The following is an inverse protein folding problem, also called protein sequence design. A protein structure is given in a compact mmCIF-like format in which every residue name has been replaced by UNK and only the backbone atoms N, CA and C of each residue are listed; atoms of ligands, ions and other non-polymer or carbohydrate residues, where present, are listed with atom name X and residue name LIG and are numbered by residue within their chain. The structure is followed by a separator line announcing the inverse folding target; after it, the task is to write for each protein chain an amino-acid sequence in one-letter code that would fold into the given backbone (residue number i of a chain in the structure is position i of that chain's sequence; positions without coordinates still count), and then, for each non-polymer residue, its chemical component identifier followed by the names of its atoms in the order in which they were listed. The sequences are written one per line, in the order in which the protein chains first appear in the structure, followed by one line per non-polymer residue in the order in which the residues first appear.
data_IF_438911217779
#
_entry.id   IF_438911217779
#
_cell.length_a   1.000
_cell.length_b   1.000
_cell.length_c   1.000
_cell.angle_alpha   90.00
_cell.angle_beta   90.00
_cell.angle_gamma   90.00
#
_symmetry.space_group_name_H-M   'P 1'
#
loop_
_entity.id
_entity.type
_entity.pdbx_description
1 polymer ?
#
# COMPACT_ATOMS: atom_id res chain seq x y z
N UNK A 1 -45.97 50.10 49.81
CA UNK A 1 -45.78 48.82 48.65
C UNK A 1 -46.34 49.07 47.44
N UNK A 2 -45.84 49.08 46.24
CA UNK A 2 -44.63 48.00 46.12
C UNK A 2 -43.80 48.68 44.65
N UNK A 3 -42.83 48.38 44.59
CA UNK A 3 -41.67 48.62 43.85
C UNK A 3 -41.98 48.11 42.62
N UNK A 4 -41.48 48.69 41.18
CA UNK A 4 -41.59 47.84 40.38
C UNK A 4 -40.02 48.23 39.49
N UNK A 5 -39.24 46.96 39.51
CA UNK A 5 -37.82 46.70 38.82
C UNK A 5 -38.19 46.84 37.82
N UNK A 6 -37.60 47.59 36.70
CA UNK A 6 -37.09 47.44 35.77
C UNK A 6 -36.22 46.37 35.02
N UNK A 7 -36.88 45.07 34.34
CA UNK A 7 -36.09 43.56 34.22
C UNK A 7 -35.66 43.74 32.38
N UNK A 8 -34.51 44.77 32.21
CA UNK A 8 -33.74 44.20 30.98
C UNK A 8 -33.47 42.82 30.72
N UNK A 9 -33.84 42.22 29.90
CA UNK A 9 -33.60 41.30 29.17
C UNK A 9 -32.36 41.15 28.78
N UNK A 10 -31.34 40.48 28.69
CA UNK A 10 -29.97 40.49 28.27
C UNK A 10 -30.50 39.62 27.38
N UNK A 11 -31.12 39.69 26.10
CA UNK A 11 -30.76 38.05 24.84
C UNK A 11 -29.25 38.20 24.13
N UNK A 12 -28.73 37.25 24.78
CA UNK A 12 -27.42 36.75 24.05
C UNK A 12 -27.57 35.77 22.65
N UNK A 13 -27.66 36.38 22.07
CA UNK A 13 -27.75 35.58 21.21
C UNK A 13 -26.13 34.83 21.00
N UNK A 14 -26.23 33.69 21.02
CA UNK A 14 -25.17 32.56 20.70
C UNK A 14 -25.46 32.39 19.43
N UNK A 15 -24.99 32.60 18.32
CA UNK A 15 -24.15 32.17 16.98
C UNK A 15 -24.06 30.96 16.95
N UNK A 16 -24.22 29.85 16.30
CA UNK A 16 -23.56 28.62 16.13
C UNK A 16 -22.73 28.85 15.54
N UNK A 17 -21.08 28.85 15.20
CA UNK A 17 -20.06 28.53 14.14
C UNK A 17 -20.44 27.50 13.95
N UNK A 18 -20.79 27.45 12.48
CA UNK A 18 -21.03 25.87 11.67
C UNK A 18 -19.80 25.48 11.44
N UNK A 19 -18.96 26.15 10.86
CA UNK A 19 -17.48 26.45 10.18
C UNK A 19 -16.25 25.66 11.11
N UNK A 20 -16.46 25.81 12.61
CA UNK A 20 -15.44 25.29 13.54
C UNK A 20 -15.82 23.77 13.70
N UNK A 21 -16.87 23.18 13.57
CA UNK A 21 -17.15 21.41 13.22
C UNK A 21 -16.49 20.91 12.20
N UNK A 22 -16.37 21.65 10.69
CA UNK A 22 -16.33 21.61 9.85
C UNK A 22 -14.40 21.37 9.67
N UNK A 23 -14.11 22.59 9.92
CA UNK A 23 -12.47 22.94 10.34
C UNK A 23 -11.77 21.56 10.84
N UNK A 24 -12.67 21.03 12.15
CA UNK A 24 -12.10 20.04 13.09
C UNK A 24 -11.76 19.14 11.84
N UNK A 25 -13.03 18.98 11.42
CA UNK A 25 -13.15 17.51 10.44
C UNK A 25 -11.92 17.45 8.90
N UNK A 26 -11.93 18.28 8.77
CA UNK A 26 -10.95 18.10 7.82
C UNK A 26 -9.32 17.81 8.61
N UNK A 27 -9.21 18.87 9.64
CA UNK A 27 -8.02 18.81 10.25
C UNK A 27 -7.78 16.65 10.95
N UNK A 28 -8.78 16.98 11.52
CA UNK A 28 -9.13 14.62 11.44
C UNK A 28 -8.89 14.17 10.38
N UNK A 29 -9.03 14.42 9.24
CA UNK A 29 -8.84 13.89 8.12
C UNK A 29 -7.47 13.49 7.68
N UNK A 30 -7.43 11.58 7.71
CA UNK A 30 -6.08 10.93 7.60
C UNK A 30 -5.30 11.34 6.24
N UNK A 31 -4.28 11.86 6.37
CA UNK A 31 -3.52 11.68 5.06
C UNK A 31 -3.09 10.52 4.81
N UNK A 32 -2.98 10.30 3.11
CA UNK A 32 -2.45 9.24 2.56
C UNK A 32 -1.18 9.20 2.87
N UNK A 33 -1.38 7.49 3.29
CA UNK A 33 0.31 7.27 3.83
C UNK A 33 1.10 6.43 2.50
N UNK A 34 2.01 6.32 2.10
CA UNK A 34 2.93 5.06 1.16
C UNK A 34 3.50 4.69 1.98
N UNK A 35 3.70 3.26 1.47
CA UNK A 35 4.53 2.21 2.48
C UNK A 35 4.82 1.53 1.57
N UNK A 36 5.93 1.52 1.54
CA UNK A 36 6.82 0.34 0.77
C UNK A 36 7.13 -1.37 1.44
N UNK A 37 7.25 -2.21 0.58
CA UNK A 37 7.36 -3.39 1.25
C UNK A 37 9.46 -3.75 1.30
N UNK A 38 9.84 -3.69 2.74
CA UNK A 38 11.07 -3.55 3.19
C UNK A 38 11.33 -5.13 3.50
N UNK A 39 12.58 -5.20 3.45
CA UNK A 39 13.17 -6.94 3.57
C UNK A 39 14.81 -6.68 4.22
N UNK A 40 14.39 -7.02 5.57
CA UNK A 40 15.76 -7.34 6.23
C UNK A 40 16.76 -7.94 5.74
N UNK A 41 17.90 -8.00 5.05
CA UNK A 41 18.89 -9.03 4.48
C UNK A 41 19.31 -10.07 5.68
N UNK A 42 19.11 -9.85 6.66
CA UNK A 42 19.82 -10.22 8.03
C UNK A 42 18.97 -11.57 8.34
N UNK A 43 17.88 -11.73 7.83
CA UNK A 43 16.88 -12.82 8.06
C UNK A 43 17.48 -13.96 7.11
N UNK A 44 18.51 -13.59 6.28
CA UNK A 44 18.82 -14.18 4.89
C UNK A 44 20.30 -15.13 5.70
N UNK A 45 20.88 -14.70 6.01
CA UNK A 45 22.01 -15.07 6.11
C UNK A 45 22.54 -14.58 7.73
N UNK A 46 23.33 -15.57 8.57
CA UNK A 46 24.05 -14.91 9.63
C UNK A 46 25.69 -14.03 9.52
N UNK A 47 26.14 -13.78 8.27
CA UNK A 47 27.14 -13.68 7.86
C UNK A 47 26.65 -12.08 7.14
N UNK A 48 26.67 -10.80 8.36
CA UNK A 48 26.50 -9.63 7.65
C UNK A 48 27.31 -9.12 6.12
N UNK A 49 27.68 -9.85 5.74
CA UNK A 49 29.08 -10.02 4.58
C UNK A 49 27.94 -10.60 2.91
N UNK A 50 26.79 -11.48 3.18
CA UNK A 50 26.15 -11.88 2.66
C UNK A 50 25.10 -10.96 1.91
N UNK A 51 25.05 -10.36 0.97
CA UNK A 51 24.05 -9.47 0.60
C UNK A 51 22.98 -9.88 -0.22
N UNK A 52 21.94 -10.17 0.44
CA UNK A 52 20.95 -11.10 -0.95
C UNK A 52 20.35 -9.87 -1.36
N UNK A 53 20.38 -9.81 -2.55
CA UNK A 53 19.26 -9.03 -3.41
C UNK A 53 17.99 -9.00 -3.17
N UNK A 54 17.48 -8.58 -2.27
CA UNK A 54 15.82 -8.53 -1.98
C UNK A 54 15.08 -7.24 -2.72
N UNK A 55 16.00 -6.42 -3.58
CA UNK A 55 15.05 -5.27 -4.06
C UNK A 55 14.09 -6.06 -5.55
N UNK A 56 14.36 -6.84 -5.61
CA UNK A 56 13.16 -7.67 -6.32
C UNK A 56 11.76 -7.93 -5.49
N UNK A 57 12.05 -8.97 -4.82
CA UNK A 57 10.69 -8.75 -3.99
C UNK A 57 10.01 -8.26 -2.92
N UNK A 58 10.64 -6.63 -2.98
CA UNK A 58 10.16 -5.25 -2.50
C UNK A 58 8.89 -4.48 -3.36
N UNK A 59 9.38 -5.44 -4.73
CA UNK A 59 8.12 -4.89 -5.89
C UNK A 59 6.98 -6.41 -5.90
N UNK A 60 7.10 -7.06 -4.94
CA UNK A 60 6.11 -8.04 -5.02
C UNK A 60 6.55 -8.81 -6.21
N UNK A 61 7.72 -9.03 -7.24
CA UNK A 61 8.31 -9.84 -8.27
C UNK A 61 9.12 -11.31 -7.83
N UNK A 62 9.25 -12.16 -8.15
CA UNK A 62 10.00 -13.00 -8.15
C UNK A 62 11.47 -13.76 -8.79
N UNK A 63 11.99 -14.09 -7.90
CA UNK A 63 13.67 -13.91 -8.51
C UNK A 63 13.80 -15.12 -9.74
N UNK A 64 14.48 -14.41 -10.88
CA UNK A 64 14.84 -15.27 -11.83
C UNK A 64 15.67 -16.92 -11.50
N UNK A 65 15.19 -18.12 -11.89
CA UNK A 65 15.22 -19.17 -11.51
C UNK A 65 15.27 -20.31 -12.66
N UNK A 66 15.21 -21.83 -11.83
CA UNK A 66 14.49 -23.09 -12.70
C UNK A 66 13.18 -22.81 -10.86
N UNK A 67 11.99 -23.05 -11.97
CA UNK A 67 11.18 -23.07 -11.30
C UNK A 67 10.38 -24.60 -11.74
N UNK A 68 10.05 -25.52 -11.21
CA UNK A 68 9.19 -26.76 -10.92
C UNK A 68 7.38 -26.53 -11.18
N UNK A 69 7.18 -26.29 -11.91
CA UNK A 69 5.86 -25.78 -12.75
C UNK A 69 4.42 -27.70 -13.33
N UNK A 70 3.61 -26.79 -13.14
CA UNK A 70 2.94 -27.58 -14.02
C UNK A 70 2.19 -26.60 -14.97
N UNK A 71 2.26 -27.32 -16.56
CA UNK A 71 2.22 -26.76 -17.67
C UNK A 71 0.62 -27.22 -18.50
N UNK A 72 -0.33 -25.98 -18.86
CA UNK A 72 -1.23 -26.20 -19.24
C UNK A 72 -1.55 -25.67 -20.60
N UNK A 73 -2.02 -26.47 -21.39
CA UNK A 73 -2.61 -25.75 -23.06
C UNK A 73 -3.95 -25.93 -22.66
N UNK A 74 -4.94 -24.78 -23.65
CA UNK A 74 -5.88 -24.96 -23.25
C UNK A 74 -6.44 -25.48 -22.23
N UNK A 75 -6.58 -24.95 -21.13
CA UNK A 75 -7.11 -25.39 -19.74
C UNK A 75 -6.89 -27.14 -19.58
N UNK A 76 -6.02 -27.69 -20.57
CA UNK A 76 -5.37 -28.96 -20.12
C UNK A 76 -4.70 -29.35 -19.83
N UNK A 77 -4.32 -30.20 -18.56
CA UNK A 77 -2.87 -30.69 -18.06
C UNK A 77 -1.76 -30.92 -19.05
N UNK A 78 -0.77 -30.92 -18.98
CA UNK A 78 0.10 -31.44 -19.99
C UNK A 78 1.22 -32.30 -19.00
N UNK A 79 2.22 -31.45 -17.92
CA UNK A 79 3.25 -32.27 -17.30
C UNK A 79 3.38 -31.20 -16.45
N UNK A 80 4.16 -31.57 -15.42
CA UNK A 80 4.73 -31.51 -14.30
C UNK A 80 6.70 -31.33 -14.38
N UNK A 81 6.73 -29.86 -14.61
CA UNK A 81 8.71 -29.59 -15.14
C UNK A 81 9.04 -28.97 -14.88
N UNK A 82 10.56 -28.83 -14.73
CA UNK A 82 11.57 -28.08 -14.34
C UNK A 82 11.46 -27.01 -15.70
N UNK A 83 11.14 -25.61 -15.42
CA UNK A 83 11.47 -24.83 -16.51
C UNK A 83 12.44 -23.34 -15.91
N UNK A 84 13.34 -23.07 -16.68
CA UNK A 84 14.19 -21.72 -16.67
C UNK A 84 13.05 -20.64 -16.89
N UNK A 85 13.33 -19.41 -15.66
CA UNK A 85 12.69 -18.44 -16.00
C UNK A 85 13.80 -16.66 -15.59
N UNK A 86 13.14 -16.22 -16.49
CA UNK A 86 14.37 -15.10 -16.63
C UNK A 86 13.57 -13.56 -16.23
N UNK A 87 14.36 -12.53 -15.63
CA UNK A 87 13.49 -11.84 -15.29
C UNK A 87 13.94 -11.14 -16.76
N UNK A 88 12.21 -10.36 -16.55
CA UNK A 88 11.81 -9.25 -17.54
C UNK A 88 12.05 -7.93 -17.50
N UNK A 89 12.95 -7.77 -18.50
CA UNK A 89 13.80 -6.28 -18.65
C UNK A 89 12.47 -5.12 -19.12
N UNK A 90 12.37 -4.68 -18.49
CA UNK A 90 11.44 -3.28 -18.03
C UNK A 90 11.97 -2.10 -19.09
N UNK A 91 12.26 -2.35 -20.22
CA UNK A 91 12.49 -1.16 -20.80
C UNK A 91 11.21 -0.22 -21.57
N UNK A 92 10.42 0.39 -20.20
CA UNK A 92 9.61 1.15 -20.56
C UNK A 92 8.38 1.39 -20.67
N UNK A 93 8.20 0.17 -21.45
CA UNK A 93 6.91 0.51 -22.67
C UNK A 93 6.37 -0.66 -22.90
N UNK A 94 6.29 -1.76 -21.98
CA UNK A 94 5.51 -3.48 -21.85
C UNK A 94 4.70 -3.38 -20.50
N UNK A 95 3.67 -3.22 -20.40
CA UNK A 95 2.55 -3.70 -19.38
C UNK A 95 3.06 -5.13 -19.32
N UNK A 96 3.76 -5.86 -17.55
CA UNK A 96 3.39 -6.95 -17.43
C UNK A 96 2.60 -8.07 -17.79
N UNK A 97 2.94 -9.39 -18.73
CA UNK A 97 1.39 -10.17 -18.60
C UNK A 97 1.18 -10.73 -17.08
N UNK A 98 1.74 -10.56 -16.34
CA UNK A 98 1.83 -10.57 -15.16
C UNK A 98 2.87 -10.30 -13.99
N UNK A 99 2.22 -10.58 -12.16
CA UNK A 99 2.74 -9.40 -11.89
C UNK A 99 4.31 -10.10 -11.05
N UNK A 100 4.43 -11.35 -11.66
CA UNK A 100 5.47 -12.23 -11.53
C UNK A 100 6.88 -11.60 -11.43
N UNK A 101 7.30 -10.47 -12.58
CA UNK A 101 8.02 -10.53 -12.97
C UNK A 101 9.11 -11.13 -13.84
N UNK A 102 8.48 -12.22 -14.62
CA UNK A 102 9.15 -13.00 -14.49
C UNK A 102 9.15 -14.02 -16.24
N UNK A 103 9.90 -14.18 -17.07
CA UNK A 103 9.34 -15.17 -18.29
C UNK A 103 10.33 -16.23 -18.69
N UNK A 104 9.57 -17.06 -19.39
CA UNK A 104 10.09 -18.38 -19.39
C UNK A 104 10.68 -18.47 -20.95
#
# INVERSE_FOLDING_TARGET
MRNQLFMTRYYSSVTKPVLTPLALAIALAPAPGWAENYFNPAFLSDDPSAVADLSTFSRNAQAAGMYRVDVYLNNTFLATRDIAFQAVKTTGKSAPTDDSGLRA
#
